data_IF_137284257566
#
_entry.id   IF_137284257566
#
_cell.length_a   1.000
_cell.length_b   1.000
_cell.length_c   1.000
_cell.angle_alpha   90.00
_cell.angle_beta   90.00
_cell.angle_gamma   90.00
#
_symmetry.space_group_name_H-M   'P 1'
#
loop_
_entity.id
_entity.type
_entity.pdbx_description
1 polymer ?
#
# COMPACT_ATOMS: atom_id res chain seq x y z
N UNK A 1 25.20 11.42 -3.14
CA UNK A 1 24.65 10.27 -2.06
C UNK A 1 24.21 9.23 -3.25
N UNK A 2 24.39 8.17 -2.83
CA UNK A 2 24.10 6.43 -3.23
C UNK A 2 22.35 7.05 -3.37
N UNK A 3 21.82 6.49 -4.53
CA UNK A 3 20.58 6.92 -5.15
C UNK A 3 19.70 5.84 -4.29
N UNK A 4 18.57 5.90 -4.25
CA UNK A 4 18.09 4.85 -3.33
C UNK A 4 17.65 3.65 -4.39
N UNK A 5 18.14 2.30 -3.95
CA UNK A 5 17.94 1.19 -4.80
C UNK A 5 16.18 1.07 -5.41
N UNK A 6 15.36 1.12 -4.94
CA UNK A 6 13.89 2.12 -6.03
C UNK A 6 14.03 2.62 -7.11
N UNK A 7 13.07 2.37 -7.61
CA UNK A 7 12.42 3.56 -8.40
C UNK A 7 11.60 4.24 -8.31
N UNK A 8 10.38 3.76 -7.27
CA UNK A 8 9.88 4.63 -6.71
C UNK A 8 9.71 4.71 -5.30
N UNK A 9 9.36 5.73 -4.66
CA UNK A 9 8.89 5.70 -3.03
C UNK A 9 7.69 6.68 -3.05
N UNK A 10 7.08 6.16 -2.59
CA UNK A 10 5.53 6.87 -1.60
C UNK A 10 5.91 7.55 -0.39
N UNK A 11 5.59 8.61 0.47
CA UNK A 11 5.64 8.92 1.51
C UNK A 11 3.95 9.17 1.79
N UNK A 12 3.39 9.09 3.01
CA UNK A 12 1.98 8.98 3.40
C UNK A 12 2.36 9.64 4.81
N UNK A 13 2.12 10.72 4.89
CA UNK A 13 1.51 12.37 6.21
C UNK A 13 0.27 12.40 6.82
N UNK A 14 0.28 12.65 7.80
CA UNK A 14 -1.13 13.19 8.18
C UNK A 14 -1.05 14.55 8.60
N UNK A 15 -1.80 15.85 8.30
CA UNK A 15 -1.89 16.96 8.23
C UNK A 15 -1.55 17.46 9.65
N UNK A 16 -1.70 17.17 10.68
CA UNK A 16 -1.55 17.18 12.71
C UNK A 16 -0.21 16.54 13.03
N UNK A 17 0.68 15.61 12.17
CA UNK A 17 1.88 14.75 12.54
C UNK A 17 2.59 15.66 12.74
N UNK A 18 2.83 15.72 13.74
CA UNK A 18 4.32 16.68 14.54
C UNK A 18 5.30 16.08 13.40
N UNK A 19 5.78 14.96 12.60
CA UNK A 19 6.61 14.33 11.65
C UNK A 19 6.29 15.15 10.43
N UNK A 20 5.24 15.41 10.31
CA UNK A 20 5.07 16.15 8.90
C UNK A 20 6.01 17.02 8.01
N UNK A 21 6.59 17.73 8.45
CA UNK A 21 7.31 18.81 7.81
C UNK A 21 8.76 17.90 7.58
N UNK A 22 8.87 17.05 8.54
CA UNK A 22 10.19 16.21 8.00
C UNK A 22 9.55 15.36 6.68
N UNK A 23 9.05 14.90 6.78
CA UNK A 23 8.31 14.00 5.55
C UNK A 23 8.12 14.77 4.36
N UNK A 24 7.92 16.03 4.16
CA UNK A 24 7.90 16.90 3.42
C UNK A 24 9.39 17.04 2.71
N UNK A 25 9.96 17.18 3.93
CA UNK A 25 11.72 17.91 3.11
C UNK A 25 12.13 16.90 2.81
N UNK A 26 11.93 15.16 3.35
CA UNK A 26 12.05 14.00 2.81
C UNK A 26 11.89 13.69 0.94
N UNK A 27 10.92 14.25 0.27
CA UNK A 27 10.52 14.40 -0.26
C UNK A 27 11.46 15.47 -1.56
N UNK A 28 11.12 16.50 -0.48
CA UNK A 28 12.16 17.52 -1.37
C UNK A 28 13.81 17.31 -1.75
N UNK A 29 14.51 16.88 -1.02
CA UNK A 29 15.17 16.28 -0.69
C UNK A 29 15.75 15.12 -1.60
N UNK A 30 15.11 14.26 -2.10
CA UNK A 30 15.06 13.31 -3.03
C UNK A 30 14.81 13.93 -4.10
N UNK A 31 13.87 14.80 -4.69
CA UNK A 31 13.97 15.59 -5.33
C UNK A 31 14.90 16.08 -5.94
N UNK A 32 15.73 17.26 -4.83
CA UNK A 32 17.01 18.24 -5.06
C UNK A 32 18.13 16.77 -5.42
N UNK A 33 17.98 15.68 -5.16
CA UNK A 33 19.45 14.68 -4.72
C UNK A 33 19.89 14.14 -5.85
N UNK A 34 19.24 14.21 -7.17
CA UNK A 34 19.65 13.93 -8.73
C UNK A 34 19.61 12.42 -8.86
N UNK A 35 18.93 11.67 -7.89
CA UNK A 35 17.72 10.65 -7.77
C UNK A 35 17.01 10.45 -8.79
N UNK A 36 17.01 9.38 -9.57
CA UNK A 36 16.49 9.41 -11.19
C UNK A 36 14.76 8.53 -10.58
N UNK A 37 14.37 8.24 -9.45
CA UNK A 37 13.45 8.17 -9.18
C UNK A 37 12.16 9.03 -9.03
N UNK A 38 11.03 8.40 -8.75
CA UNK A 38 9.36 9.73 -8.56
C UNK A 38 9.41 9.12 -7.17
N UNK A 39 9.05 10.30 -6.64
CA UNK A 39 8.41 10.22 -5.02
C UNK A 39 7.18 11.40 -5.60
N UNK A 40 5.85 10.15 -4.46
CA UNK A 40 5.03 10.63 -4.47
C UNK A 40 4.27 10.74 -3.36
N UNK A 41 3.84 11.65 -2.52
CA UNK A 41 3.26 12.57 -1.19
C UNK A 41 1.82 12.62 -1.54
N UNK A 42 0.92 11.36 -0.21
CA UNK A 42 -0.20 11.58 -0.12
C UNK A 42 0.04 12.29 1.40
N UNK A 43 -0.67 13.41 1.58
CA UNK A 43 -0.52 14.06 2.66
C UNK A 43 -2.38 13.75 3.22
N UNK A 44 -2.70 13.67 4.04
CA UNK A 44 -4.30 13.44 4.44
C UNK A 44 -4.57 14.30 5.58
N UNK A 45 -5.52 15.40 5.61
CA UNK A 45 -6.12 16.16 6.27
C UNK A 45 -6.75 15.82 7.41
N UNK A 46 -6.87 16.75 8.36
CA UNK A 46 -7.33 15.74 9.50
C UNK A 46 -6.64 14.78 10.54
N UNK A 47 -6.20 14.13 10.05
CA UNK A 47 -5.47 13.16 10.43
C UNK A 47 -4.40 13.61 11.70
N UNK A 48 -4.21 12.51 12.56
CA UNK A 48 -2.76 12.48 13.45
C UNK A 48 -1.77 11.55 12.92
N UNK A 49 -0.82 11.40 13.84
CA UNK A 49 0.49 10.57 13.90
C UNK A 49 -0.20 9.11 13.85
N UNK A 50 0.40 8.15 12.96
CA UNK A 50 -0.39 7.13 12.31
C UNK A 50 -1.42 6.30 12.85
N UNK A 51 -2.48 7.96 12.29
CA UNK A 51 -3.63 7.25 12.24
C UNK A 51 -4.43 6.18 11.68
N UNK A 52 -3.74 5.71 10.69
CA UNK A 52 -4.01 4.26 9.90
C UNK A 52 -3.83 2.79 11.07
N UNK A 53 -3.19 2.81 12.31
CA UNK A 53 -3.26 2.28 13.36
C UNK A 53 -3.77 2.45 14.21
N UNK A 54 -4.55 3.86 14.64
CA UNK A 54 -5.35 4.25 15.17
C UNK A 54 -6.92 3.84 14.72
N UNK A 55 -7.21 4.36 14.00
CA UNK A 55 -8.26 3.74 13.20
C UNK A 55 -8.10 3.08 11.98
N UNK A 56 -8.06 1.99 11.69
CA UNK A 56 -7.36 1.87 10.41
C UNK A 56 -9.06 1.58 9.42
N UNK A 57 -10.48 1.68 10.43
CA UNK A 57 -11.94 1.60 9.33
C UNK A 57 -12.01 2.70 8.61
N UNK A 58 -11.47 3.69 9.42
CA UNK A 58 -11.48 5.13 8.70
C UNK A 58 -11.63 5.46 6.69
N UNK A 59 -12.43 5.94 6.44
CA UNK A 59 -11.92 6.21 4.93
C UNK A 59 -10.68 6.75 4.26
N UNK A 60 -9.94 7.77 5.05
CA UNK A 60 -8.57 7.66 5.45
C UNK A 60 -7.29 6.94 5.20
N UNK A 61 -7.56 5.71 6.42
CA UNK A 61 -7.31 5.11 6.51
C UNK A 61 -7.14 3.55 5.19
N UNK A 62 -7.82 3.55 5.23
CA UNK A 62 -8.25 2.86 3.81
C UNK A 62 -7.32 3.28 2.49
N UNK A 63 -7.94 4.04 2.09
CA UNK A 63 -7.41 5.44 1.30
C UNK A 63 -5.48 5.26 1.11
N UNK A 64 -4.99 5.38 2.22
CA UNK A 64 -3.61 5.24 2.43
C UNK A 64 -2.76 3.72 2.64
N UNK A 65 -3.46 2.47 2.93
CA UNK A 65 -3.27 1.57 3.06
C UNK A 65 -3.29 0.75 1.90
N UNK A 66 -4.41 1.56 0.57
CA UNK A 66 -4.85 1.30 -0.99
C UNK A 66 -3.46 1.78 -1.34
N UNK A 67 -2.77 3.30 -1.13
CA UNK A 67 -1.80 3.72 -1.37
C UNK A 67 -0.94 3.26 -1.62
N UNK A 68 -0.41 2.35 0.09
CA UNK A 68 0.76 1.82 -0.15
C UNK A 68 0.63 0.32 -1.01
N UNK A 69 -0.44 -0.36 -0.91
CA UNK A 69 -0.24 -1.35 -1.63
C UNK A 69 -0.13 -1.34 -3.39
N UNK A 70 -0.58 -0.09 -3.74
CA UNK A 70 -0.36 -0.06 -5.34
C UNK A 70 1.12 0.53 -5.14
N UNK A 71 1.62 1.24 -4.33
CA UNK A 71 2.98 1.65 -4.70
C UNK A 71 3.86 0.43 -4.46
N UNK A 72 3.98 -0.35 -3.54
CA UNK A 72 4.98 -1.43 -3.41
C UNK A 72 4.89 -2.66 -4.22
N UNK A 73 3.80 -2.75 -4.85
CA UNK A 73 3.02 -3.94 -5.26
C UNK A 73 2.62 -3.90 -6.92
N UNK A 74 2.40 -3.05 -7.67
CA UNK A 74 1.92 -2.78 -8.63
C UNK A 74 0.64 -4.19 -9.29
N UNK A 75 0.27 -5.22 -7.66
CA UNK A 75 -0.20 -6.46 -8.13
C UNK A 75 -1.67 -5.47 -7.84
N UNK A 76 -2.16 -4.36 -7.72
CA UNK A 76 -3.49 -3.92 -7.74
C UNK A 76 -4.17 -4.93 -8.65
N UNK A 77 -4.05 -4.97 -10.08
CA UNK A 77 -4.51 -5.27 -10.86
C UNK A 77 -4.28 -7.21 -10.58
N UNK A 78 -3.49 -7.83 -10.23
CA UNK A 78 -3.55 -9.20 -10.07
C UNK A 78 -4.42 -9.59 -8.55
N UNK A 79 -4.36 -8.46 -7.50
CA UNK A 79 -5.07 -8.54 -6.60
C UNK A 79 -6.85 -8.62 -6.57
N UNK A 80 -7.12 -7.15 -7.65
CA UNK A 80 -7.89 -6.95 -7.75
C UNK A 80 -8.71 -8.62 -9.24
N UNK A 81 -7.74 -8.78 -9.56
CA UNK A 81 -8.02 -9.97 -10.92
C UNK A 81 -8.50 -11.33 -10.05
N UNK A 82 -7.69 -11.61 -8.92
CA UNK A 82 -7.83 -12.60 -8.01
C UNK A 82 -8.52 -12.66 -6.94
N UNK A 83 -8.93 -11.62 -6.13
CA UNK A 83 -10.32 -10.80 -5.72
C UNK A 83 -11.69 -11.13 -6.67
N UNK A 84 -11.72 -11.39 -8.34
CA UNK A 84 -12.75 -11.04 -9.08
C UNK A 84 -13.03 -12.32 -9.26
N UNK A 85 -11.95 -13.56 -9.34
CA UNK A 85 -11.93 -15.04 -9.42
C UNK A 85 -11.85 -15.59 -8.33
N UNK A 86 -12.15 -14.97 -7.35
CA UNK A 86 -12.38 -16.24 -6.07
C UNK A 86 -13.67 -15.79 -5.49
N UNK A 87 -14.55 -16.91 -5.81
CA UNK A 87 -15.81 -17.16 -5.52
C UNK A 87 -16.03 -17.13 -3.99
N UNK A 88 -15.06 -17.51 -3.07
CA UNK A 88 -14.74 -18.15 -2.01
C UNK A 88 -14.42 -17.59 -0.65
N UNK A 89 -13.95 -15.95 -0.67
CA UNK A 89 -13.96 -15.03 -0.14
C UNK A 89 -12.33 -15.57 0.57
N UNK A 90 -11.46 -16.26 0.44
CA UNK A 90 -10.46 -17.05 0.71
C UNK A 90 -9.51 -17.10 0.16
N UNK A 91 -8.25 -16.65 -0.06
CA UNK A 91 -7.23 -16.56 -1.59
C UNK A 91 -6.32 -17.55 -1.20
N UNK A 92 -6.99 -19.33 -1.21
CA UNK A 92 -5.50 -20.13 -1.30
C UNK A 92 -4.32 -19.82 -1.70
N UNK A 93 -2.97 -19.86 -1.25
CA UNK A 93 -1.67 -19.82 -2.09
C UNK A 93 -1.90 -20.37 -3.15
N UNK A 94 -2.31 -21.11 -3.71
CA UNK A 94 -2.92 -21.88 -5.07
C UNK A 94 -2.77 -21.17 -6.47
N UNK A 95 -3.70 -19.73 -6.08
CA UNK A 95 -3.73 -19.24 -7.22
C UNK A 95 -2.86 -18.46 -7.51
N UNK A 96 -1.89 -17.69 -6.65
CA UNK A 96 -0.60 -16.88 -7.24
C UNK A 96 0.40 -18.09 -7.66
N UNK A 97 0.92 -19.06 -7.23
CA UNK A 97 1.39 -20.09 -7.99
C UNK A 97 1.01 -20.30 -9.00
N UNK A 98 -0.46 -20.45 -9.01
CA UNK A 98 -0.76 -21.00 -10.94
C UNK A 98 -0.41 -20.11 -12.06
N UNK A 99 -0.13 -18.76 -11.10
CA UNK A 99 -0.02 -17.81 -12.28
C UNK A 99 1.22 -17.15 -12.87
N UNK A 100 2.32 -17.83 -12.49
CA UNK A 100 3.69 -17.80 -12.56
C UNK A 100 3.86 -16.27 -13.42
N UNK A 101 3.95 -14.89 -12.54
CA UNK A 101 4.85 -14.04 -13.34
C UNK A 101 5.40 -13.81 -12.10
N UNK A 102 6.68 -13.63 -12.62
CA UNK A 102 8.37 -13.11 -12.10
C UNK A 102 7.68 -11.58 -11.35
N UNK A 103 7.45 -11.71 -10.62
CA UNK A 103 7.47 -10.49 -9.48
C UNK A 103 8.80 -10.28 -9.24
N UNK A 104 9.39 -9.57 -9.83
CA UNK A 104 11.17 -9.47 -10.05
C UNK A 104 11.10 -8.96 -8.27
N UNK A 105 11.95 -10.02 -7.62
CA UNK A 105 12.29 -9.53 -6.14
C UNK A 105 11.39 -9.85 -4.82
N UNK A 106 10.13 -10.09 -5.10
CA UNK A 106 9.62 -10.32 -3.96
C UNK A 106 9.16 -12.00 -3.60
N UNK A 107 9.82 -12.96 -2.59
CA UNK A 107 9.52 -14.27 -2.60
C UNK A 107 7.83 -14.50 -2.09
N UNK A 108 7.40 -15.54 -2.76
CA UNK A 108 6.17 -16.01 -3.17
C UNK A 108 5.28 -16.16 -1.40
N UNK A 109 5.93 -15.97 -0.58
CA UNK A 109 5.31 -15.86 0.63
C UNK A 109 5.48 -14.67 1.26
N UNK A 110 5.76 -13.50 0.67
CA UNK A 110 5.18 -12.14 1.37
C UNK A 110 4.49 -11.67 0.77
N UNK A 111 4.38 -12.11 -0.58
CA UNK A 111 2.67 -11.72 -1.51
C UNK A 111 2.08 -12.89 -0.89
N UNK A 112 1.80 -14.02 -0.31
CA UNK A 112 0.56 -14.43 0.44
C UNK A 112 0.32 -13.71 1.84
N UNK A 113 1.48 -13.17 2.18
CA UNK A 113 0.99 -12.51 3.08
C UNK A 113 0.66 -10.92 3.47
N UNK A 114 0.62 -10.23 2.28
CA UNK A 114 0.39 -8.96 2.31
C UNK A 114 -1.08 -9.83 1.02
N UNK A 115 -1.10 -10.36 0.38
CA UNK A 115 -2.13 -10.28 -0.09
C UNK A 115 -3.39 -10.88 0.89
N UNK A 116 -3.18 -12.46 2.13
CA UNK A 116 -4.07 -12.66 3.26
C UNK A 116 -4.23 -10.97 3.77
N UNK A 117 -3.64 -10.13 4.41
CA UNK A 117 -3.86 -8.97 5.32
C UNK A 117 -4.93 -8.29 4.28
N UNK A 118 -4.63 -8.04 3.14
CA UNK A 118 -5.69 -7.23 1.91
C UNK A 118 -6.40 -7.92 2.05
N UNK A 119 -7.17 -9.18 1.62
CA UNK A 119 -8.44 -9.82 1.62
C UNK A 119 -9.03 -9.83 3.20
N UNK A 120 -8.37 -9.51 4.37
CA UNK A 120 -8.88 -9.61 5.07
C UNK A 120 -9.63 -8.73 5.63
N UNK A 121 -9.01 -7.55 5.15
CA UNK A 121 -9.32 -6.01 5.52
C UNK A 121 -10.18 -5.92 4.41
N UNK A 122 -10.51 -6.05 3.40
CA UNK A 122 -11.82 -6.12 2.50
C UNK A 122 -13.07 -7.01 2.60
N UNK A 123 -12.62 -8.05 3.35
CA UNK A 123 -13.56 -8.87 3.80
C UNK A 123 -14.15 -8.38 5.25
N UNK A 124 -12.98 -7.25 6.10
CA UNK A 124 -13.53 -6.98 7.32
C UNK A 124 -14.75 -5.53 6.77
N UNK A 125 -14.19 -5.37 5.87
CA UNK A 125 -14.67 -3.77 5.24
C UNK A 125 -16.39 -4.46 4.74
N UNK A 126 -16.72 -5.14 4.23
CA UNK A 126 -17.67 -5.61 3.86
C UNK A 126 -18.57 -6.74 4.57
N UNK A 127 -18.10 -7.06 5.82
CA UNK A 127 -18.42 -7.42 6.61
C UNK A 127 -19.79 -6.01 7.60
N UNK A 128 -18.97 -5.16 7.72
CA UNK A 128 -19.57 -3.85 8.58
C UNK A 128 -20.76 -3.41 7.39
N UNK A 129 -20.89 -3.87 6.55
CA UNK A 129 -22.22 -2.86 5.86
C UNK A 129 -21.66 -1.89 4.59
N UNK A 130 -20.22 -1.16 4.74
CA UNK A 130 -19.86 -0.10 4.24
C UNK A 130 -19.13 -1.08 2.58
N UNK A 131 -20.16 -0.68 2.17
CA UNK A 131 -19.89 -0.79 0.54
C UNK A 131 -19.04 0.35 -0.22
N UNK A 132 -18.01 -0.43 -0.86
CA UNK A 132 -17.14 0.53 -1.64
C UNK A 132 -17.83 0.81 -3.07
#
# INVERSE_FOLDING_TARGET
MRGLACRRALVCLAETDVVRDRGRAYCDGLKASGWAGEVELLEVAGQGHCFHLVDFTCDDAVRQDDAIARSVLGLTEVIKKAVSEDRSRSITVDIPVRQQQPLDDLPTSELVVIASWYIWLQLRQSAKGETI
#
